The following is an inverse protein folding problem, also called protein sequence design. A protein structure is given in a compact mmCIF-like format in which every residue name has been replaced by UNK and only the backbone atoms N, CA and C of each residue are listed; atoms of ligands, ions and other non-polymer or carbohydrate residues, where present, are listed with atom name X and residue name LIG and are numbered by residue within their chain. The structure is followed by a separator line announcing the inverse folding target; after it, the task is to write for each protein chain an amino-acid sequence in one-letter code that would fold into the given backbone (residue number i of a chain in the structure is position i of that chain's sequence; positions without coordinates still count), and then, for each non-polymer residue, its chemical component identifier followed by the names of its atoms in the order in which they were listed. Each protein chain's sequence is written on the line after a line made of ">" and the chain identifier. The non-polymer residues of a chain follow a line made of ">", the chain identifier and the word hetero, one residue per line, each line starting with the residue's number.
data_IF_643059360439
#
_entry.id   IF_643059360439
#
_cell.length_a   1.000
_cell.length_b   1.000
_cell.length_c   1.000
_cell.angle_alpha   90.00
_cell.angle_beta   90.00
_cell.angle_gamma   90.00
#
_symmetry.space_group_name_H-M   'P 1'
#
loop_
_entity.id
_entity.type
_entity.pdbx_description
1 polymer ?
#
# COMPACT_ATOMS: atom_id res chain seq x y z
N UNK A 1 20.63 11.69 13.32
CA UNK A 1 19.36 11.03 12.77
C UNK A 1 20.26 9.55 12.63
N UNK A 2 18.79 8.99 12.90
CA UNK A 2 19.35 7.00 12.77
C UNK A 2 18.77 7.08 11.86
N UNK A 3 19.50 6.13 11.43
CA UNK A 3 19.00 5.39 9.69
C UNK A 3 17.97 4.54 9.68
N UNK A 4 17.58 4.92 8.09
CA UNK A 4 16.15 3.78 8.57
C UNK A 4 16.35 2.81 8.09
N UNK A 5 17.98 2.20 7.86
CA UNK A 5 18.52 1.06 8.04
C UNK A 5 19.39 0.52 8.71
N UNK A 6 18.97 0.82 9.88
CA UNK A 6 19.66 -0.13 10.82
C UNK A 6 21.12 -1.41 10.31
N UNK A 7 22.44 -0.85 10.66
CA UNK A 7 23.35 -2.02 9.85
C UNK A 7 22.82 -3.54 11.17
N UNK A 8 23.12 -3.03 12.11
CA UNK A 8 22.96 -4.49 13.16
C UNK A 8 21.63 -5.50 13.01
N UNK A 9 20.35 -4.59 12.36
CA UNK A 9 20.01 -5.71 11.43
C UNK A 9 19.51 -5.84 10.00
N UNK A 10 20.25 -5.63 9.20
CA UNK A 10 20.71 -5.77 7.97
C UNK A 10 20.29 -7.33 7.19
N UNK A 11 20.40 -7.95 7.94
CA UNK A 11 20.46 -9.73 7.15
C UNK A 11 18.55 -9.74 7.37
N UNK A 12 18.10 -9.12 8.80
CA UNK A 12 16.40 -9.22 8.65
C UNK A 12 15.46 -8.04 7.71
N UNK A 13 16.09 -6.83 7.65
CA UNK A 13 15.56 -6.37 6.84
C UNK A 13 15.49 -6.50 5.41
N UNK A 14 17.01 -6.79 5.06
CA UNK A 14 16.86 -7.47 3.91
C UNK A 14 16.14 -8.61 3.42
N UNK A 15 15.66 -9.66 4.57
CA UNK A 15 15.34 -10.56 3.42
C UNK A 15 13.26 -10.01 3.81
N UNK A 16 13.21 -9.44 4.65
CA UNK A 16 11.61 -8.73 4.60
C UNK A 16 11.58 -7.86 3.60
N UNK A 17 12.41 -7.08 3.06
CA UNK A 17 12.57 -6.29 2.01
C UNK A 17 12.40 -7.54 0.72
N UNK A 18 12.96 -8.15 0.43
CA UNK A 18 12.86 -9.16 -0.27
C UNK A 18 11.72 -9.39 -0.58
N UNK A 19 10.81 -10.22 0.79
CA UNK A 19 9.14 -10.23 0.48
C UNK A 19 8.56 -9.10 -0.21
N UNK A 20 8.69 -7.98 0.60
CA UNK A 20 8.27 -7.06 0.36
C UNK A 20 7.97 -6.64 -1.30
N UNK A 21 8.99 -6.27 -2.17
CA UNK A 21 9.27 -6.09 -3.29
C UNK A 21 9.09 -7.53 -4.08
N UNK A 22 9.00 -8.44 -4.06
CA UNK A 22 9.07 -9.82 -4.94
C UNK A 22 7.78 -10.47 -5.03
N UNK A 23 6.91 -10.55 -3.24
CA UNK A 23 5.78 -11.13 -2.97
C UNK A 23 4.42 -9.75 -2.63
N UNK A 24 4.80 -9.49 -1.99
CA UNK A 24 3.50 -8.49 -1.37
C UNK A 24 3.04 -7.50 -2.26
N UNK A 25 3.80 -6.72 -2.77
CA UNK A 25 4.28 -5.15 -3.54
C UNK A 25 3.10 -5.75 -4.76
N UNK A 26 4.07 -7.02 -5.40
CA UNK A 26 3.55 -7.28 -6.90
C UNK A 26 2.00 -7.87 -6.73
N UNK A 27 2.02 -8.69 -5.72
CA UNK A 27 0.45 -9.10 -5.16
C UNK A 27 -0.14 -8.39 -5.46
N UNK A 28 -0.42 -6.77 -4.48
CA UNK A 28 -1.57 -6.40 -4.88
C UNK A 28 -2.01 -5.48 -6.11
N UNK A 29 -0.90 -5.81 -6.99
CA UNK A 29 -1.48 -5.49 -8.48
C UNK A 29 -2.19 -6.42 -9.20
N UNK A 30 -2.57 -7.55 -8.32
CA UNK A 30 -3.47 -8.65 -9.41
C UNK A 30 -4.20 -8.54 -9.73
N UNK A 31 -5.60 -7.79 -9.00
CA UNK A 31 -6.38 -7.38 -9.64
C UNK A 31 -6.04 -6.57 -11.35
N UNK A 32 -5.39 -5.44 -10.58
CA UNK A 32 -5.27 -5.23 -12.60
C UNK A 32 -4.50 -5.89 -13.47
N UNK A 33 -3.82 -6.79 -13.71
CA UNK A 33 -3.52 -8.09 -14.53
C UNK A 33 -4.44 -8.83 -14.83
N UNK A 34 -5.07 -9.30 -13.80
CA UNK A 34 -6.19 -10.55 -13.77
C UNK A 34 -7.51 -10.15 -15.04
N UNK A 35 -7.72 -9.19 -15.42
CA UNK A 35 -9.01 -8.76 -15.78
C UNK A 35 -8.80 -7.24 -16.47
N UNK A 36 -8.76 -7.99 -18.21
CA UNK A 36 -9.24 -6.41 -19.02
C UNK A 36 -10.32 -5.32 -18.40
N UNK A 37 -11.12 -5.97 -17.89
CA UNK A 37 -12.60 -5.26 -17.31
C UNK A 37 -13.08 -5.22 -16.09
N UNK A 38 -12.30 -5.55 -15.23
CA UNK A 38 -12.96 -5.50 -13.74
C UNK A 38 -13.05 -4.50 -13.92
N UNK A 39 -14.44 -3.96 -12.85
CA UNK A 39 -15.31 -2.94 -13.42
C UNK A 39 -14.89 -2.19 -11.79
N UNK A 40 -13.86 -3.02 -10.77
CA UNK A 40 -13.61 -1.99 -9.97
C UNK A 40 -12.13 -1.73 -9.93
N UNK A 41 -10.92 -2.14 -10.74
CA UNK A 41 -10.10 -1.37 -11.07
C UNK A 41 -10.43 -0.73 -12.10
N UNK A 42 -11.07 -0.52 -12.62
CA UNK A 42 -11.69 0.91 -13.98
C UNK A 42 -11.91 1.84 -13.13
N UNK A 43 -13.41 1.26 -12.20
CA UNK A 43 -13.46 2.79 -11.14
C UNK A 43 -12.68 3.30 -10.48
N UNK A 44 -11.49 2.45 -9.78
CA UNK A 44 -10.53 2.63 -9.21
C UNK A 44 -9.74 3.57 -9.75
N UNK A 45 -9.11 3.15 -11.03
CA UNK A 45 -8.22 4.28 -11.86
C UNK A 45 -8.67 5.37 -12.15
N UNK A 46 -10.21 5.45 -12.29
CA UNK A 46 -10.40 6.57 -12.80
C UNK A 46 -10.54 7.88 -11.34
N UNK A 47 -10.89 7.27 -10.66
CA UNK A 47 -11.02 7.73 -9.00
C UNK A 47 -9.53 8.33 -9.03
N UNK A 48 -8.16 7.61 -9.04
CA UNK A 48 -7.03 8.12 -9.00
C UNK A 48 -6.89 9.27 -10.27
N UNK A 49 -7.23 9.13 -11.34
CA UNK A 49 -6.93 10.42 -12.81
C UNK A 49 -7.37 11.14 -12.59
N UNK A 50 -8.53 11.21 -11.51
CA UNK A 50 -9.94 12.17 -10.91
C UNK A 50 -8.80 12.81 -9.86
N UNK A 51 -8.30 12.08 -8.98
CA UNK A 51 -7.37 13.04 -7.85
C UNK A 51 -5.91 14.01 -8.48
N UNK A 52 -5.23 12.95 -9.21
CA UNK A 52 -3.94 13.50 -9.98
C UNK A 52 -4.09 14.84 -11.00
N UNK A 53 -5.97 14.82 -11.43
CA UNK A 53 -6.02 16.02 -12.43
C UNK A 53 -6.77 16.90 -11.49
N UNK A 54 -6.96 16.80 -10.27
CA UNK A 54 -6.98 18.08 -9.23
C UNK A 54 -5.89 18.78 -8.76
N UNK A 55 -5.00 18.43 -8.65
CA UNK A 55 -3.34 18.59 -8.55
C UNK A 55 -2.79 19.02 -9.84
N UNK A 56 -2.62 18.10 -11.08
CA UNK A 56 -2.03 18.52 -12.56
C UNK A 56 -2.88 18.39 -12.81
N UNK A 57 -3.45 18.88 -14.18
CA UNK A 57 -4.80 19.52 -15.06
C UNK A 57 -3.94 18.63 -15.79
N UNK A 58 -4.62 17.38 -16.22
CA UNK A 58 -4.53 16.09 -17.04
C UNK A 58 -5.70 16.45 -18.64
N UNK A 59 -4.77 16.36 -19.60
CA UNK A 59 -5.22 16.27 -21.08
C UNK A 59 -6.49 15.35 -20.54
N UNK A 60 -8.08 15.64 -21.31
CA UNK A 60 -9.18 14.95 -21.19
C UNK A 60 -9.14 13.47 -21.84
N UNK A 61 -7.98 13.43 -22.68
CA UNK A 61 -7.67 11.56 -23.35
C UNK A 61 -7.00 11.08 -22.19
N UNK A 62 -6.02 11.83 -21.67
CA UNK A 62 -5.27 10.58 -20.96
C UNK A 62 -5.98 10.29 -19.62
N UNK A 63 -6.59 10.63 -19.30
CA UNK A 63 -7.88 10.57 -17.74
C UNK A 63 -8.63 9.39 -18.97
N UNK A 64 -9.49 9.04 -20.06
CA UNK A 64 -9.88 8.03 -20.43
C UNK A 64 -9.44 7.00 -20.98
N UNK A 65 -8.02 7.00 -21.40
CA UNK A 65 -7.37 6.19 -21.35
C UNK A 65 -6.84 5.59 -20.33
N UNK A 66 -6.43 6.26 -19.13
CA UNK A 66 -5.68 6.01 -17.62
C UNK A 66 -5.31 4.44 -17.28
N UNK A 67 -7.05 3.86 -17.32
CA UNK A 67 -7.11 2.61 -16.57
C UNK A 67 -6.22 1.45 -18.08
N UNK A 68 -6.08 2.19 -19.35
CA UNK A 68 -5.31 1.33 -19.89
C UNK A 68 -4.08 1.34 -20.04
N UNK A 69 -3.67 2.87 -20.12
CA UNK A 69 -2.43 2.81 -19.87
C UNK A 69 -1.17 2.49 -18.68
N UNK A 70 -2.23 2.54 -17.78
CA UNK A 70 -1.89 1.69 -16.45
C UNK A 70 -1.26 0.32 -16.70
N UNK A 71 -2.26 -0.51 -16.79
CA UNK A 71 -2.43 -1.91 -17.12
C UNK A 71 -0.74 -1.88 -18.07
N UNK A 72 -0.73 -1.29 -19.29
CA UNK A 72 0.69 -1.48 -19.96
C UNK A 72 1.88 -1.38 -19.58
N UNK A 73 1.85 -0.59 -18.41
CA UNK A 73 3.34 0.19 -17.79
C UNK A 73 3.72 -1.31 -17.58
N UNK A 74 5.27 -0.65 -18.02
CA UNK A 74 6.31 -1.32 -17.95
C UNK A 74 6.60 -2.17 -16.39
N UNK A 75 6.36 -1.43 -15.13
CA UNK A 75 6.43 -1.99 -14.17
C UNK A 75 5.52 -2.82 -13.90
N UNK A 76 4.40 -2.88 -14.49
CA UNK A 76 3.10 -3.95 -14.17
C UNK A 76 3.66 -5.35 -14.96
N UNK A 77 4.10 -5.39 -16.24
CA UNK A 77 4.70 -6.63 -16.41
C UNK A 77 5.61 -7.09 -15.80
N UNK A 78 6.62 -6.39 -15.17
CA UNK A 78 8.07 -6.59 -14.64
C UNK A 78 7.23 -7.50 -13.11
N UNK A 79 6.06 -6.41 -12.51
CA UNK A 79 5.46 -7.19 -11.92
C UNK A 79 4.54 -8.40 -11.42
N UNK A 80 4.49 -8.70 -12.94
CA UNK A 80 3.89 -9.93 -12.92
C UNK A 80 4.50 -10.84 -12.68
N UNK A 81 5.47 -11.04 -13.33
CA UNK A 81 6.41 -12.25 -13.25
C UNK A 81 6.83 -12.72 -11.39
N UNK A 82 6.04 -11.86 -10.82
CA UNK A 82 6.76 -12.42 -9.31
C UNK A 82 5.18 -12.49 -8.78
N UNK A 83 3.87 -12.61 -9.69
CA UNK A 83 2.98 -12.80 -9.17
C UNK A 83 2.07 -14.78 -8.84
N UNK A 84 1.66 -15.17 -8.33
CA UNK A 84 1.46 -16.42 -8.04
C UNK A 84 -0.31 -16.46 -8.53
N UNK A 85 0.01 -17.28 -10.37
CA UNK A 85 -1.65 -17.18 -10.52
C UNK A 85 -2.26 -18.16 -10.18
N UNK A 86 -1.57 -19.39 -9.90
CA UNK A 86 -2.55 -20.71 -9.30
C UNK A 86 -3.07 -20.21 -8.01
N UNK A 87 -3.09 -19.55 -7.32
CA UNK A 87 -3.77 -19.11 -5.89
C UNK A 87 -4.86 -18.41 -6.35
N UNK A 88 -6.34 -18.38 -5.76
CA UNK A 88 -7.43 -17.61 -6.13
C UNK A 88 -6.94 -16.07 -5.45
N UNK A 89 -7.59 -15.05 -6.02
CA UNK A 89 -7.31 -13.88 -5.22
C UNK A 89 -7.44 -13.70 -4.01
N UNK A 90 -8.41 -13.94 -3.56
CA UNK A 90 -9.09 -14.67 -2.08
C UNK A 90 -8.07 -14.90 -1.56
N UNK A 91 -7.50 -16.41 -1.32
CA UNK A 91 -6.24 -17.26 -1.33
C UNK A 91 -4.83 -16.49 -0.67
N UNK A 92 -4.61 -15.86 -1.68
CA UNK A 92 -3.06 -14.68 -1.89
C UNK A 92 -3.55 -13.45 -0.89
N UNK A 93 -4.62 -13.31 -0.85
CA UNK A 93 -4.41 -12.10 -0.04
C UNK A 93 -4.74 -12.58 1.33
N UNK A 94 -4.93 -13.64 1.22
CA UNK A 94 -5.22 -14.12 2.67
C UNK A 94 -4.14 -14.67 3.14
N UNK A 95 -3.41 -15.25 2.29
CA UNK A 95 -2.02 -15.63 2.73
C UNK A 95 -0.71 -14.60 2.90
N UNK A 96 -0.94 -13.52 2.26
CA UNK A 96 0.21 -12.14 2.16
C UNK A 96 -0.51 -11.67 3.67
N UNK A 97 -1.94 -11.73 4.38
CA UNK A 97 -2.26 -10.81 5.39
C UNK A 97 -1.63 -11.54 6.46
N UNK A 98 -1.84 -12.62 6.44
CA UNK A 98 -0.55 -13.97 7.65
C UNK A 98 0.81 -13.71 8.06
N UNK A 99 1.38 -13.64 6.94
CA UNK A 99 2.61 -13.43 6.29
C UNK A 99 2.82 -11.77 6.68
N UNK A 100 2.54 -10.71 6.88
CA UNK A 100 2.14 -9.50 7.24
C UNK A 100 2.20 -9.86 8.46
N UNK A 101 1.31 -10.17 9.39
CA UNK A 101 1.41 -10.61 10.75
C UNK A 101 2.46 -11.34 11.35
N UNK A 102 3.01 -12.57 10.45
CA UNK A 102 4.33 -12.84 11.03
C UNK A 102 6.05 -11.78 10.81
N UNK A 103 5.46 -10.67 10.14
CA UNK A 103 7.02 -10.38 8.84
C UNK A 103 6.55 -8.92 10.52
N UNK A 104 5.41 -8.26 11.26
CA UNK A 104 5.17 -7.09 12.09
C UNK A 104 5.51 -7.76 13.42
N UNK A 105 5.31 -8.70 13.84
CA UNK A 105 5.42 -9.53 14.50
C UNK A 105 5.04 -9.23 15.89
N UNK A 106 5.75 -9.95 17.18
CA UNK A 106 5.15 -9.10 19.04
C UNK A 106 5.98 -7.92 19.28
N UNK A 107 6.53 -7.44 18.17
CA UNK A 107 7.84 -5.92 18.42
C UNK A 107 6.39 -5.02 17.69
N UNK A 108 7.31 -3.37 18.15
CA UNK A 108 6.41 -2.30 18.01
C UNK A 108 6.42 -2.05 16.70
N UNK A 109 7.49 -2.54 15.53
CA UNK A 109 7.87 -2.64 14.00
C UNK A 109 7.66 -3.29 13.48
N UNK A 110 8.24 -3.43 12.40
CA UNK A 110 8.22 -4.84 11.80
C UNK A 110 9.85 -5.24 11.76
N UNK A 111 9.62 -6.96 11.83
CA UNK A 111 11.09 -7.65 11.97
C UNK A 111 10.56 -7.73 13.49
N UNK A 112 10.01 -7.22 14.51
CA UNK A 112 9.98 -7.10 15.95
C UNK A 112 11.50 -6.18 16.14
N UNK A 113 11.42 -4.63 15.17
CA UNK A 113 12.26 -3.86 15.64
C UNK A 113 12.11 -2.48 16.58
N UNK A 114 12.86 -2.43 17.38
CA UNK A 114 12.51 -1.32 18.67
C UNK A 114 12.28 -0.01 17.75
N UNK A 115 12.51 0.28 16.64
CA UNK A 115 12.49 1.38 15.89
C UNK A 115 11.88 1.46 14.28
N UNK A 116 10.93 2.00 13.60
CA UNK A 116 10.53 2.23 12.66
C UNK A 116 11.69 2.38 11.70
N UNK A 117 12.20 1.61 10.69
CA UNK A 117 12.81 1.32 9.59
C UNK A 117 12.12 1.39 8.09
N UNK A 118 13.06 1.19 7.17
CA UNK A 118 12.59 1.33 5.61
C UNK A 118 11.36 0.84 5.57
N UNK A 119 10.79 -0.80 6.30
CA UNK A 119 10.14 -1.81 5.50
C UNK A 119 8.50 -0.97 6.15
N UNK A 120 8.81 -0.21 7.08
CA UNK A 120 7.44 0.02 7.69
C UNK A 120 6.93 0.99 6.59
N UNK A 121 7.78 1.84 6.53
CA UNK A 121 7.55 3.10 5.65
C UNK A 121 6.99 2.77 4.01
N UNK A 122 7.82 1.48 3.84
CA UNK A 122 7.17 0.24 2.24
C UNK A 122 5.96 -0.01 2.11
N UNK A 123 5.76 -0.35 3.60
CA UNK A 123 4.38 -1.59 3.47
C UNK A 123 3.19 -0.46 4.19
N UNK A 124 3.32 0.51 5.35
CA UNK A 124 2.10 1.43 5.53
C UNK A 124 1.24 2.43 4.70
N UNK A 125 2.00 3.01 3.65
CA UNK A 125 1.30 3.44 2.68
C UNK A 125 0.46 2.39 2.06
N UNK A 126 0.96 1.77 1.38
CA UNK A 126 0.03 0.20 1.00
C UNK A 126 -1.35 -0.05 1.65
N UNK A 127 -1.61 0.34 3.09
CA UNK A 127 -2.69 -0.55 4.03
C UNK A 127 -3.60 0.34 3.73
N UNK A 128 -2.95 2.09 3.86
CA UNK A 128 -3.44 3.46 3.86
C UNK A 128 -4.24 4.09 3.16
N UNK A 129 -4.14 3.86 1.89
CA UNK A 129 -3.88 4.50 0.40
C UNK A 129 -5.36 4.71 0.47
N UNK A 130 -6.32 3.39 0.19
CA UNK A 130 -7.56 3.30 -0.16
C UNK A 130 -8.43 4.30 0.90
N UNK A 131 -8.12 4.20 2.02
CA UNK A 131 -9.10 4.85 2.82
C UNK A 131 -9.05 6.57 2.76
N UNK A 132 -7.52 6.44 2.78
CA UNK A 132 -7.09 8.30 2.91
C UNK A 132 -7.90 8.87 1.59
N UNK A 133 -7.26 8.39 0.48
CA UNK A 133 -8.40 8.74 -0.97
C UNK A 133 -9.60 8.40 -1.33
N UNK A 134 -10.43 8.19 -0.18
CA UNK A 134 -11.63 7.68 -0.07
C UNK A 134 -12.20 6.82 -1.66
N UNK A 135 -11.03 5.50 -1.67
CA UNK A 135 -11.35 4.66 -2.35
C UNK A 135 -11.88 3.82 -1.75
N UNK A 136 -11.70 3.48 -0.17
CA UNK A 136 -12.51 2.47 0.29
C UNK A 136 -13.20 3.00 1.44
N UNK A 137 -14.30 2.57 2.03
CA UNK A 137 -15.14 3.66 3.05
C UNK A 137 -15.04 3.31 4.35
N UNK A 138 -14.42 2.23 4.56
CA UNK A 138 -13.95 2.30 6.33
C UNK A 138 -11.73 1.58 5.84
N UNK A 139 -11.19 1.70 6.76
CA UNK A 139 -9.79 1.12 6.93
C UNK A 139 -9.94 -0.40 7.31
N UNK A 140 -9.96 -0.86 6.10
CA UNK A 140 -10.06 -2.64 6.80
C UNK A 140 -9.08 -3.34 6.98
N UNK A 141 -7.63 -2.56 6.77
CA UNK A 141 -6.77 -2.91 7.23
C UNK A 141 -6.78 -3.11 9.03
N UNK A 142 -7.27 -1.99 9.57
CA UNK A 142 -7.42 -1.69 11.12
C UNK A 142 -8.25 -2.64 11.40
N UNK A 143 -8.96 -3.35 10.73
CA UNK A 143 -9.86 -4.50 11.74
C UNK A 143 -9.24 -5.67 12.02
N UNK A 144 -7.51 -5.51 12.14
CA UNK A 144 -6.91 -6.36 12.97
C UNK A 144 -6.48 -5.76 13.55
N UNK A 145 -6.42 -6.19 15.35
CA UNK A 145 -5.58 -5.33 16.66
C UNK A 145 -4.30 -5.13 16.55
N UNK A 146 -3.81 -5.80 15.72
CA UNK A 146 -2.16 -5.78 15.62
C UNK A 146 -1.67 -5.15 14.35
N UNK A 147 -2.38 -5.31 13.19
CA UNK A 147 -2.28 -4.35 12.50
C UNK A 147 -2.71 -2.59 12.81
N UNK A 148 -3.74 -2.48 13.55
CA UNK A 148 -4.59 -1.16 14.04
C UNK A 148 -3.17 -0.72 15.09
N UNK A 149 -2.52 -1.40 15.81
CA UNK A 149 -1.80 -1.28 17.11
C UNK A 149 -0.22 -0.19 16.13
N UNK A 150 0.29 -1.50 15.28
CA UNK A 150 1.23 -1.00 14.28
C UNK A 150 0.96 0.20 13.51
N UNK A 151 0.19 0.42 12.84
CA UNK A 151 -0.51 1.33 12.17
C UNK A 151 -0.49 2.81 12.63
N UNK A 152 -1.18 2.86 13.85
CA UNK A 152 -1.08 4.01 14.94
C UNK A 152 0.23 4.18 15.51
N UNK A 153 0.99 3.18 15.51
CA UNK A 153 2.71 3.87 16.31
C UNK A 153 3.42 4.01 14.75
N UNK A 154 2.95 3.47 13.26
CA UNK A 154 3.92 4.25 12.12
C UNK A 154 3.56 5.32 12.37
N UNK A 155 2.40 5.58 12.31
CA UNK A 155 1.83 7.59 12.16
C UNK A 155 2.59 8.38 12.84
N UNK A 156 2.28 7.58 13.69
CA UNK A 156 3.52 8.81 14.81
C UNK A 156 5.12 9.36 14.10
N UNK A 157 5.21 8.78 13.70
CA UNK A 157 6.89 8.72 13.19
C UNK A 157 6.92 9.40 11.51
N UNK A 158 5.79 9.71 10.77
CA UNK A 158 5.57 10.29 9.78
C UNK A 158 5.69 11.53 9.97
N UNK A 159 6.58 12.25 9.46
CA UNK A 159 7.09 13.51 8.69
C UNK A 159 5.73 14.27 8.25
N UNK A 160 5.72 15.83 8.67
CA UNK A 160 4.82 16.69 7.88
C UNK A 160 4.52 16.45 6.42
N UNK A 161 3.40 16.35 5.88
CA UNK A 161 4.01 15.90 4.42
C UNK A 161 2.60 16.63 4.20
N UNK A 162 2.69 17.86 3.07
CA UNK A 162 1.91 18.96 2.75
C UNK A 162 0.59 18.25 1.90
N UNK A 163 1.72 17.28 1.71
CA UNK A 163 0.06 16.58 0.12
C UNK A 163 -0.84 15.78 1.15
N UNK A 164 -0.47 15.02 2.02
CA UNK A 164 -1.64 14.65 2.95
C UNK A 164 -2.49 15.86 3.95
N UNK A 165 -1.55 16.69 3.78
CA UNK A 165 -2.52 17.92 4.70
C UNK A 165 -3.53 18.50 3.89
N UNK A 166 -3.52 18.25 2.34
CA UNK A 166 -4.32 18.88 1.25
C UNK A 166 -6.13 18.49 1.59
N UNK A 167 -6.50 18.81 1.52
CA UNK A 167 -8.10 18.51 1.90
C UNK A 167 -8.47 18.12 0.40
N UNK A 168 -7.54 18.64 -1.06
CA UNK A 168 -8.07 17.86 -2.86
C UNK A 168 -7.67 16.62 -2.24
N UNK A 169 -6.72 16.08 -1.39
CA UNK A 169 -6.04 14.82 -1.65
C UNK A 169 -6.82 13.37 -0.64
N UNK A 170 -7.11 14.10 0.64
CA UNK A 170 -7.04 13.82 1.40
C UNK A 170 -8.56 13.52 1.93
N UNK A 171 -9.22 12.72 1.68
CA UNK A 171 -10.41 12.55 2.00
C UNK A 171 -11.16 12.27 3.23
N UNK A 172 -10.24 11.17 3.85
CA UNK A 172 -10.54 10.77 5.22
C UNK A 172 -9.31 10.72 5.82
N UNK A 173 -9.67 11.19 7.16
CA UNK A 173 -8.76 11.11 8.44
C UNK A 173 -8.44 9.92 8.82
N UNK A 174 -6.76 9.41 8.41
CA UNK A 174 -6.33 8.24 9.42
C UNK A 174 -6.40 8.29 11.02
N UNK A 175 -6.13 9.44 11.34
CA UNK A 175 -5.95 9.71 12.76
C UNK A 175 -7.30 9.10 13.44
N UNK A 176 -8.43 9.65 12.79
CA UNK A 176 -9.96 9.26 13.55
C UNK A 176 -10.39 7.97 12.90
N UNK A 177 -9.78 6.72 12.22
CA UNK A 177 -9.83 5.77 11.70
C UNK A 177 -9.04 5.13 12.87
N UNK A 178 -7.85 5.17 13.48
CA UNK A 178 -7.22 5.01 14.22
C UNK A 178 -7.56 4.91 15.69
N UNK A 179 -8.20 5.95 16.07
CA UNK A 179 -8.64 6.33 17.49
C UNK A 179 -9.80 5.29 17.65
N UNK A 180 -10.55 4.92 16.80
CA UNK A 180 -12.01 4.04 16.90
C UNK A 180 -11.56 2.59 17.18
#
# INVERSE_FOLDING_TARGET
>A
EKPLYPLEHQQKIDQIDDWISHKYLPSLFRGAIDGPFDRNFIKTSWRLAALVNAQTPLPFYIRFIWPFGLRRARFINDMSQHIDFSLSIKDMHMQLFMELLEHIGDGPFMGELEKPTMLDFAVFPQLVFGYMFGLEEQLSAAKHPTIKAWLARVSEHLPENPLLASDKMQVNSLKEALSN
#
